data_IF_216620563212
#
_entry.id   IF_216620563212
#
_cell.length_a   1.000
_cell.length_b   1.000
_cell.length_c   1.000
_cell.angle_alpha   90.00
_cell.angle_beta   90.00
_cell.angle_gamma   90.00
#
_symmetry.space_group_name_H-M   'P 1'
#
loop_
_entity.id
_entity.type
_entity.pdbx_description
1 polymer ?
#
# COMPACT_ATOMS: atom_id res chain seq x y z
N UNK A 1 -23.92 -17.70 -2.44
CA UNK A 1 -23.58 -16.84 -0.89
C UNK A 1 -22.04 -16.42 -1.25
N UNK A 2 -21.73 -15.10 -1.01
CA UNK A 2 -20.60 -14.06 -1.57
C UNK A 2 -19.27 -14.64 -1.00
N UNK A 3 -19.01 -14.87 -1.67
CA UNK A 3 -17.48 -15.13 -1.35
C UNK A 3 -16.33 -14.02 -1.59
N UNK A 4 -16.01 -13.55 0.24
CA UNK A 4 -15.30 -12.66 0.21
C UNK A 4 -14.34 -12.49 -0.96
N UNK A 5 -13.64 -11.32 -1.42
CA UNK A 5 -12.30 -10.96 -1.98
C UNK A 5 -11.06 -11.79 -1.37
N UNK A 6 -10.77 -13.31 -1.88
CA UNK A 6 -10.00 -13.81 -1.62
C UNK A 6 -8.81 -13.37 -2.72
N UNK A 7 -8.14 -12.50 -2.14
CA UNK A 7 -6.60 -12.51 -2.83
C UNK A 7 -5.73 -13.65 -2.28
N UNK A 8 -5.83 -15.08 -3.66
CA UNK A 8 -4.52 -16.17 -2.95
C UNK A 8 -3.41 -15.97 -2.97
N UNK A 9 -2.96 -15.72 -1.73
CA UNK A 9 -1.10 -16.85 -1.59
C UNK A 9 -0.40 -15.47 -0.35
N UNK A 10 -1.34 -15.70 0.92
CA UNK A 10 -0.09 -15.24 1.64
C UNK A 10 -0.07 -15.40 3.48
N UNK A 11 0.10 -16.49 3.93
CA UNK A 11 0.75 -17.16 4.89
C UNK A 11 2.24 -15.85 4.95
N UNK A 12 2.34 -15.86 6.66
CA UNK A 12 2.17 -15.39 7.74
C UNK A 12 2.39 -14.20 8.16
N UNK A 13 2.97 -13.37 7.29
CA UNK A 13 2.80 -11.62 7.11
C UNK A 13 1.61 -10.67 8.08
N UNK A 14 0.76 -11.79 8.27
CA UNK A 14 -0.78 -11.05 8.62
C UNK A 14 -0.26 -9.92 10.17
N UNK A 15 0.80 -10.37 10.62
CA UNK A 15 0.96 -9.23 11.69
C UNK A 15 1.73 -7.56 11.19
N UNK A 16 2.22 -7.95 10.24
CA UNK A 16 2.79 -6.92 10.01
C UNK A 16 1.83 -6.01 8.76
N UNK A 17 1.07 -6.40 8.24
CA UNK A 17 0.13 -6.72 6.95
C UNK A 17 -0.89 -6.00 7.66
N UNK A 18 -1.38 -6.66 9.25
CA UNK A 18 -2.59 -5.38 10.05
C UNK A 18 -1.51 -4.73 10.85
N UNK A 19 -0.51 -4.45 11.17
CA UNK A 19 -0.04 -3.26 11.68
C UNK A 19 0.06 -2.00 10.31
N UNK A 20 0.71 -2.43 9.28
CA UNK A 20 0.35 -1.23 8.44
C UNK A 20 -1.33 -0.87 7.97
N UNK A 21 -1.94 -1.53 7.97
CA UNK A 21 -3.32 -1.51 8.09
C UNK A 21 -3.88 -0.45 8.93
N UNK A 22 -3.27 -1.06 9.66
CA UNK A 22 -4.03 0.06 11.40
C UNK A 22 -3.82 1.25 11.52
N UNK A 23 -2.15 1.61 11.38
CA UNK A 23 -1.26 2.27 10.92
C UNK A 23 -1.95 3.48 9.65
N UNK A 24 -2.49 3.17 8.75
CA UNK A 24 -3.05 3.58 7.52
C UNK A 24 -4.49 3.82 7.80
N UNK A 25 -5.33 3.12 8.46
CA UNK A 25 -6.61 3.97 8.50
C UNK A 25 -6.93 4.46 9.32
N UNK A 26 -5.86 5.03 10.78
CA UNK A 26 -5.84 6.30 11.44
C UNK A 26 -5.31 7.41 10.51
N UNK A 27 -4.60 7.43 9.57
CA UNK A 27 -4.18 8.60 9.00
C UNK A 27 -4.50 8.60 7.51
N UNK A 28 -5.27 7.66 6.52
CA UNK A 28 -5.72 8.14 5.91
C UNK A 28 -7.02 9.48 5.58
N UNK A 29 -7.28 9.45 6.66
CA UNK A 29 -8.43 10.66 6.75
C UNK A 29 -7.91 11.66 6.67
N UNK A 30 -6.60 11.66 6.99
CA UNK A 30 -5.65 13.24 7.03
C UNK A 30 -5.05 12.75 5.99
N UNK A 31 -4.97 12.30 4.92
CA UNK A 31 -4.20 12.40 3.55
C UNK A 31 -5.06 13.22 2.32
N UNK A 32 -3.82 14.17 1.80
CA UNK A 32 -4.52 15.24 1.00
C UNK A 32 -5.73 14.83 0.37
N UNK A 33 -4.77 13.27 -0.36
CA UNK A 33 -5.82 12.73 -1.46
C UNK A 33 -6.91 12.25 -0.36
N UNK A 34 -7.54 12.05 0.95
CA UNK A 34 -8.97 11.70 1.02
C UNK A 34 -9.76 12.42 0.47
N UNK A 35 -11.22 11.78 0.19
CA UNK A 35 -12.49 12.51 -0.35
C UNK A 35 -13.20 11.94 0.66
N UNK A 36 -14.05 12.58 1.18
CA UNK A 36 -15.54 12.06 2.23
C UNK A 36 -16.06 10.90 1.43
N UNK A 37 -16.44 9.96 1.41
CA UNK A 37 -17.19 8.74 1.09
C UNK A 37 -16.44 7.81 0.09
N UNK A 38 -14.60 8.16 0.28
CA UNK A 38 -13.82 6.66 -0.07
C UNK A 38 -13.84 5.66 1.05
N UNK A 39 -13.95 4.47 1.10
CA UNK A 39 -13.73 3.76 1.76
C UNK A 39 -12.37 3.34 2.21
N UNK A 40 -12.03 2.84 2.85
CA UNK A 40 -10.48 2.44 3.59
C UNK A 40 -9.90 1.41 3.09
N UNK A 41 -11.22 -0.01 2.89
CA UNK A 41 -11.01 -1.07 2.49
C UNK A 41 -10.28 -0.80 0.93
N UNK A 42 -10.66 -0.02 -0.28
CA UNK A 42 -10.60 0.45 -1.44
C UNK A 42 -9.04 0.91 -1.24
N UNK A 43 -8.52 1.11 0.00
CA UNK A 43 -7.09 1.85 -0.27
C UNK A 43 -6.22 0.99 0.61
N UNK A 44 -6.59 -0.01 1.46
CA UNK A 44 -6.05 -0.88 2.01
C UNK A 44 -5.30 -1.69 0.92
N UNK A 45 -5.89 -2.35 0.19
CA UNK A 45 -4.65 -3.02 -0.82
C UNK A 45 -3.77 -1.99 -1.42
N UNK A 46 -4.05 -0.88 -1.64
CA UNK A 46 -3.11 -0.02 -2.31
C UNK A 46 -1.97 0.35 -1.17
N UNK A 47 -2.82 0.52 -0.12
CA UNK A 47 -1.00 0.58 0.70
C UNK A 47 -0.30 -0.47 1.31
N UNK A 48 -1.16 -2.05 0.77
CA UNK A 48 -0.32 -2.95 1.37
C UNK A 48 0.84 -3.34 0.24
N UNK A 49 0.07 -3.21 -1.16
CA UNK A 49 0.87 -3.41 -2.50
C UNK A 49 2.42 -1.93 -2.14
N UNK A 50 1.67 -1.07 -2.06
CA UNK A 50 3.01 -0.31 -1.60
C UNK A 50 4.40 -0.73 -0.30
N UNK A 51 3.87 -1.11 0.10
CA UNK A 51 4.67 -1.64 1.19
C UNK A 51 5.48 -2.90 1.04
N UNK A 52 4.43 -3.93 0.77
CA UNK A 52 5.11 -4.87 -0.22
C UNK A 52 6.52 -4.43 -1.38
N UNK A 53 5.89 -3.79 -1.87
CA UNK A 53 6.77 -3.97 -3.36
C UNK A 53 8.14 -2.91 -2.73
N UNK A 54 7.70 -1.95 -1.43
CA UNK A 54 9.10 -1.17 -1.19
C UNK A 54 10.53 -2.36 -0.46
N UNK A 55 9.57 -3.40 0.44
CA UNK A 55 10.35 -4.79 0.47
C UNK A 55 10.89 -5.65 -0.28
N UNK A 56 10.55 -5.72 -1.61
CA UNK A 56 11.16 -6.43 -2.76
C UNK A 56 12.34 -5.52 -3.35
N UNK A 57 11.56 -3.89 -3.37
CA UNK A 57 12.42 -3.28 -4.15
C UNK A 57 13.15 -2.16 -3.39
N UNK A 58 13.34 -2.76 -2.28
CA UNK A 58 14.36 -1.32 -1.17
C UNK A 58 15.62 -0.57 -1.85
N UNK A 59 16.13 -1.70 -3.22
CA UNK A 59 16.78 -0.78 -3.68
C UNK A 59 16.96 0.27 -4.67
N UNK A 60 15.54 0.28 -5.06
CA UNK A 60 15.39 1.11 -6.06
C UNK A 60 14.23 2.11 -5.73
N UNK A 61 14.19 3.45 -6.83
CA UNK A 61 13.78 4.43 -6.55
C UNK A 61 12.18 4.32 -6.59
N UNK A 62 11.00 4.81 -5.76
CA UNK A 62 9.84 4.80 -6.43
C UNK A 62 9.67 5.10 -7.48
N UNK A 63 10.62 6.23 -8.38
CA UNK A 63 10.24 6.73 -9.66
C UNK A 63 10.64 5.76 -10.52
N UNK A 64 11.46 4.90 -10.01
CA UNK A 64 11.76 3.37 -11.48
C UNK A 64 10.46 2.42 -11.02
N UNK A 65 10.05 2.51 -10.23
CA UNK A 65 9.11 1.00 -9.78
C UNK A 65 7.52 1.60 -9.82
N UNK A 66 7.24 2.81 -10.00
CA UNK A 66 6.08 3.38 -10.40
C UNK A 66 5.72 2.76 -11.65
N UNK A 67 6.16 2.72 -12.52
CA UNK A 67 5.80 1.57 -13.83
C UNK A 67 5.11 0.34 -13.66
N UNK A 68 6.03 -0.16 -12.74
CA UNK A 68 5.68 -2.02 -12.14
C UNK A 68 4.66 -2.15 -11.50
N UNK A 69 4.24 -1.11 -10.59
CA UNK A 69 3.60 -0.87 -9.42
C UNK A 69 2.47 -0.57 -10.26
N UNK A 70 2.23 -0.16 -11.40
CA UNK A 70 1.10 0.74 -11.74
C UNK A 70 1.02 -0.62 -12.96
N UNK A 71 1.56 -1.61 -13.19
CA UNK A 71 0.95 -2.47 -13.80
C UNK A 71 0.60 -4.13 -13.11
N UNK A 72 1.15 -3.84 -11.83
CA UNK A 72 0.83 -5.00 -10.93
C UNK A 72 -0.61 -4.57 -10.31
N UNK A 73 -1.04 -3.14 -9.78
CA UNK A 73 -2.10 -2.50 -9.43
C UNK A 73 -3.00 -2.91 -10.44
N UNK A 74 -2.67 -2.74 -12.16
CA UNK A 74 -3.83 -2.65 -12.23
C UNK A 74 -3.85 -4.30 -13.12
N UNK A 75 -3.66 -5.23 -12.31
CA UNK A 75 -3.74 -6.69 -12.72
C UNK A 75 -4.08 -7.31 -11.48
N UNK A 76 -3.99 -6.59 -10.35
CA UNK A 76 -4.36 -6.80 -8.75
C UNK A 76 -5.59 -6.58 -8.37
N UNK A 77 -6.12 -5.17 -9.01
CA UNK A 77 -7.45 -4.28 -9.17
C UNK A 77 -8.81 -5.18 -9.91
N UNK A 78 -9.58 -5.87 -9.01
CA UNK A 78 -10.72 -6.40 -10.06
C UNK A 78 -10.96 -4.83 -10.78
N UNK A 79 -12.30 -5.18 -11.34
CA UNK A 79 -13.10 -4.66 -12.74
C UNK A 79 -13.50 -3.18 -11.86
N UNK A 80 -13.68 -3.46 -10.85
CA UNK A 80 -14.23 -2.23 -9.31
C UNK A 80 -13.48 -1.85 -8.48
N UNK A 81 -12.18 -1.77 -8.53
CA UNK A 81 -10.86 -1.64 -7.73
C UNK A 81 -11.17 -0.16 -7.97
N UNK A 82 -9.79 0.50 -6.86
CA UNK A 82 -9.63 1.77 -6.80
C UNK A 82 -8.87 2.39 -7.75
N UNK A 83 -8.77 3.08 -8.88
CA UNK A 83 -8.37 3.58 -9.78
C UNK A 83 -6.77 3.82 -9.59
N UNK A 84 -6.00 3.72 -10.61
CA UNK A 84 -4.30 3.62 -10.47
C UNK A 84 -3.92 5.64 -10.17
N UNK A 85 -4.79 6.27 -10.57
CA UNK A 85 -4.64 7.72 -9.88
C UNK A 85 -4.93 7.80 -8.43
N UNK A 86 -5.83 7.33 -7.68
CA UNK A 86 -5.96 7.65 -6.71
C UNK A 86 -5.27 6.43 -5.52
N UNK A 87 -4.57 5.16 -6.11
CA UNK A 87 -3.80 4.26 -5.75
C UNK A 87 -2.43 4.65 -5.28
N UNK A 88 -1.90 5.07 -6.51
CA UNK A 88 -0.92 5.32 -6.74
C UNK A 88 -0.62 6.74 -5.70
N UNK A 89 -1.13 7.51 -5.19
CA UNK A 89 -1.01 8.47 -3.86
C UNK A 89 -0.56 7.26 -2.16
N UNK A 90 -1.56 6.06 -2.34
CA UNK A 90 -1.46 5.83 -1.41
C UNK A 90 -0.37 4.60 -1.64
N UNK A 91 -0.04 3.39 -2.14
CA UNK A 91 0.84 3.03 -2.96
C UNK A 91 2.54 3.96 -2.36
N UNK A 92 2.75 5.51 -3.13
CA UNK A 92 3.76 5.51 -2.50
C UNK A 92 3.71 6.27 -1.31
N UNK A 93 2.46 7.00 -0.39
CA UNK A 93 2.85 7.08 0.81
C UNK A 93 3.14 6.02 1.61
N UNK A 94 2.75 4.41 1.54
CA UNK A 94 3.08 3.34 2.12
C UNK A 94 4.40 2.92 1.83
N UNK A 95 5.07 3.16 0.68
CA UNK A 95 6.36 3.06 -0.05
C UNK A 95 7.30 3.98 1.30
N UNK A 96 6.71 5.06 1.13
CA UNK A 96 8.09 6.24 1.57
C UNK A 96 8.10 5.92 3.35
N UNK A 97 6.52 5.54 3.82
CA UNK A 97 6.74 4.92 5.37
C UNK A 97 7.47 3.58 5.70
N UNK A 98 7.32 2.77 4.57
CA UNK A 98 7.90 1.35 4.52
C UNK A 98 9.23 1.61 5.10
N UNK A 99 10.16 2.86 4.12
CA UNK A 99 11.25 3.14 4.44
C UNK A 99 11.39 3.94 5.59
N UNK A 100 10.71 4.40 6.74
CA UNK A 100 10.95 4.76 7.99
C UNK A 100 11.04 3.73 9.25
N UNK A 101 9.95 2.34 8.66
CA UNK A 101 10.32 1.37 9.77
C UNK A 101 11.79 0.45 9.44
N UNK A 102 11.78 1.05 8.31
CA UNK A 102 13.12 0.21 7.80
C UNK A 102 14.86 0.58 8.34
N UNK A 103 14.85 1.70 8.32
CA UNK A 103 15.41 3.17 8.74
C UNK A 103 16.24 3.33 10.49
N UNK A 104 15.22 2.51 11.37
CA UNK A 104 15.47 3.05 12.69
C UNK A 104 16.69 2.50 13.26
N UNK A 105 17.53 1.94 11.93
CA UNK A 105 19.08 2.16 12.26
C UNK A 105 19.99 3.04 11.72
N UNK A 106 19.72 4.22 11.34
CA UNK A 106 21.37 4.79 11.49
C UNK A 106 20.92 6.86 12.16
N UNK A 107 21.92 7.00 12.84
CA UNK A 107 22.20 8.38 13.26
C UNK A 107 21.52 9.19 13.66
N UNK A 108 22.08 9.52 15.38
CA UNK A 108 21.96 10.47 16.07
C UNK A 108 23.22 11.00 15.99
N UNK A 109 23.98 12.20 15.99
CA UNK A 109 25.28 12.66 16.09
C UNK A 109 25.28 12.02 17.84
#
# INVERSE_FOLDING_TARGET
>A
MNVPYQIPGRAPDEDRSQNVSNYWRERFTEEPYYTEGDRYEDYEGAYLAGHEARIRENARAYDQVEAELHRDWEAKRGTEGLSWSKARHAVKRAWENATDFVTGDKSKP
#
